data_IF_396633708289
#
_entry.id   IF_396633708289
#
_cell.length_a   1.000
_cell.length_b   1.000
_cell.length_c   1.000
_cell.angle_alpha   90.00
_cell.angle_beta   90.00
_cell.angle_gamma   90.00
#
_symmetry.space_group_name_H-M   'P 1'
#
loop_
_entity.id
_entity.type
_entity.pdbx_description
1 polymer ?
#
# COMPACT_ATOMS: atom_id res chain seq x y z
N UNK A 1 -0.23 13.72 -33.84
CA UNK A 1 0.06 14.17 -33.74
C UNK A 1 0.72 14.91 -33.60
N UNK A 2 1.01 14.50 -32.74
CA UNK A 2 1.73 15.13 -32.40
C UNK A 2 2.70 15.22 -31.85
N UNK A 3 2.87 15.59 -31.60
CA UNK A 3 3.52 15.74 -31.67
C UNK A 3 4.78 16.01 -30.93
N UNK A 4 4.49 16.15 -31.21
CA UNK A 4 5.85 15.84 -31.10
C UNK A 4 6.25 16.29 -30.02
N UNK A 5 6.63 16.89 -29.55
CA UNK A 5 7.76 17.53 -28.27
C UNK A 5 8.69 17.08 -29.23
N UNK A 6 9.32 18.53 -28.82
CA UNK A 6 10.86 18.12 -29.20
C UNK A 6 11.19 17.52 -28.45
N UNK A 7 12.91 17.00 -29.16
CA UNK A 7 12.75 15.59 -28.49
C UNK A 7 13.99 15.71 -27.13
N UNK A 8 13.88 17.16 -26.90
CA UNK A 8 14.28 17.72 -26.00
C UNK A 8 13.59 17.58 -24.63
N UNK A 9 12.38 18.02 -25.03
CA UNK A 9 11.17 17.15 -23.75
C UNK A 9 10.68 16.04 -23.76
N UNK A 10 11.09 15.06 -24.83
CA UNK A 10 10.76 13.83 -24.64
C UNK A 10 11.79 13.63 -23.52
N UNK A 11 12.97 13.81 -23.71
CA UNK A 11 14.38 13.32 -22.94
C UNK A 11 13.81 13.43 -21.72
N UNK A 12 13.41 15.22 -21.42
CA UNK A 12 13.36 15.22 -20.31
C UNK A 12 12.16 15.28 -19.37
N UNK A 13 11.04 14.72 -20.19
CA UNK A 13 9.55 13.89 -19.68
C UNK A 13 9.72 12.79 -19.43
N UNK A 14 10.52 11.93 -19.37
CA UNK A 14 10.93 10.56 -19.16
C UNK A 14 10.81 10.04 -17.62
N UNK A 15 9.73 9.10 -17.54
CA UNK A 15 9.08 9.03 -15.91
C UNK A 15 9.84 7.44 -15.94
N UNK A 16 9.86 7.81 -14.24
CA UNK A 16 11.00 5.86 -14.37
C UNK A 16 9.92 5.33 -13.04
N UNK A 17 10.25 4.60 -12.24
CA UNK A 17 9.89 4.10 -11.11
C UNK A 17 10.69 4.86 -10.13
N UNK A 18 10.03 5.83 -9.35
CA UNK A 18 11.00 5.58 -7.77
C UNK A 18 11.50 4.61 -6.72
N UNK A 19 10.33 3.99 -6.44
CA UNK A 19 10.99 2.31 -5.98
C UNK A 19 9.73 1.58 -5.99
N UNK A 20 9.46 0.78 -5.45
CA UNK A 20 8.88 -0.08 -6.19
C UNK A 20 8.50 -1.55 -4.19
N UNK A 21 7.33 -1.16 -4.09
CA UNK A 21 6.58 -2.05 -2.56
C UNK A 21 6.46 -3.56 -3.28
N UNK A 22 7.36 -4.31 -2.45
CA UNK A 22 7.17 -5.66 -2.99
C UNK A 22 6.79 -6.48 -1.73
N UNK A 23 5.64 -7.31 -1.42
CA UNK A 23 5.80 -8.02 -0.30
C UNK A 23 4.38 -8.73 -0.43
N UNK A 24 3.44 -8.40 -1.23
CA UNK A 24 2.33 -9.23 -2.08
C UNK A 24 2.90 -10.46 -2.87
N UNK A 25 2.16 -11.67 -2.22
CA UNK A 25 2.24 -13.16 -2.68
C UNK A 25 2.15 -13.00 -4.02
N UNK A 26 0.56 -12.49 -4.36
CA UNK A 26 0.12 -12.96 -6.14
C UNK A 26 -0.72 -11.12 -6.21
N UNK A 27 -1.17 -10.84 -6.98
CA UNK A 27 -1.60 -9.78 -8.07
C UNK A 27 -2.26 -8.94 -7.16
N UNK A 28 -2.24 -7.52 -6.85
CA UNK A 28 -2.37 -6.50 -6.47
C UNK A 28 -3.65 -5.92 -7.08
N UNK A 29 -5.03 -6.01 -6.40
CA UNK A 29 -6.32 -5.95 -7.08
C UNK A 29 -6.60 -4.55 -6.46
N UNK A 30 -6.53 -3.85 -5.84
CA UNK A 30 -6.66 -2.53 -4.99
C UNK A 30 -5.53 -1.59 -4.09
N UNK A 31 -5.77 -0.57 -4.42
CA UNK A 31 -5.00 0.46 -3.18
C UNK A 31 -5.52 1.78 -2.79
N UNK A 32 -5.07 2.23 -1.70
CA UNK A 32 -6.17 2.80 -1.66
C UNK A 32 -5.08 4.40 -0.59
N UNK A 33 -5.38 5.45 -0.75
CA UNK A 33 -4.07 6.22 -0.10
C UNK A 33 -4.81 6.61 1.44
N UNK A 34 -4.76 6.82 2.37
CA UNK A 34 -4.64 7.54 3.86
C UNK A 34 -5.18 8.57 3.16
N UNK A 35 -6.57 9.62 4.02
CA UNK A 35 -7.01 11.13 3.78
C UNK A 35 -5.61 11.92 3.96
N UNK A 36 -4.82 11.88 5.29
CA UNK A 36 -4.03 12.88 5.64
C UNK A 36 -2.87 12.71 6.06
N UNK A 37 -2.20 11.01 5.83
CA UNK A 37 -1.32 10.99 6.30
C UNK A 37 -0.63 10.12 5.12
N UNK A 38 0.48 9.83 5.03
CA UNK A 38 1.35 9.51 3.61
C UNK A 38 1.08 8.06 3.97
N UNK A 39 0.26 7.36 3.55
CA UNK A 39 0.22 5.81 4.45
C UNK A 39 -0.82 5.41 2.40
N UNK A 40 -0.53 4.27 2.33
CA UNK A 40 -0.89 3.64 1.65
C UNK A 40 -1.55 2.24 2.18
N UNK A 41 -2.20 1.59 1.88
CA UNK A 41 -3.17 0.57 1.80
C UNK A 41 -2.82 -0.63 0.65
N UNK A 42 -3.07 -1.65 0.40
CA UNK A 42 -2.95 -2.42 -0.86
C UNK A 42 -3.68 -3.70 -0.48
N UNK A 43 -4.30 -4.12 -1.25
CA UNK A 43 -5.52 -5.82 -1.31
C UNK A 43 -5.19 -6.42 -2.29
N UNK A 44 -4.50 -7.59 -1.94
CA UNK A 44 -3.66 -8.55 -2.85
C UNK A 44 -4.98 -9.89 -3.16
N UNK A 45 -4.75 -10.44 -3.94
CA UNK A 45 -5.24 -11.73 -4.49
C UNK A 45 -4.61 -13.25 -2.95
N UNK A 46 -3.59 -12.18 -2.39
CA UNK A 46 -2.93 -13.34 -1.55
C UNK A 46 -3.64 -13.49 -0.47
N UNK A 47 -4.85 -12.99 -0.36
CA UNK A 47 -5.63 -12.70 0.91
C UNK A 47 -5.44 -11.62 2.17
N UNK A 48 -4.46 -10.66 1.88
CA UNK A 48 -4.15 -9.79 2.71
C UNK A 48 -4.54 -8.45 2.37
N UNK A 49 -4.50 -7.48 3.09
CA UNK A 49 -3.85 -5.99 3.09
C UNK A 49 -2.60 -5.60 3.80
N UNK A 50 -2.23 -5.12 3.22
CA UNK A 50 -0.87 -4.28 3.66
C UNK A 50 -1.13 -2.73 3.96
N UNK A 51 -0.42 -2.42 4.93
CA UNK A 51 -0.40 -0.65 5.01
C UNK A 51 0.95 -0.40 5.34
N UNK A 52 1.43 0.54 4.40
CA UNK A 52 2.84 1.03 4.16
C UNK A 52 2.86 2.68 4.47
N UNK A 53 3.64 2.97 4.90
CA UNK A 53 4.05 4.10 5.58
C UNK A 53 5.26 4.73 4.29
N UNK A 54 4.23 5.78 3.71
CA UNK A 54 5.44 6.11 2.77
C UNK A 54 6.66 7.59 2.93
N UNK A 55 6.59 7.66 3.82
CA UNK A 55 7.86 8.32 3.91
C UNK A 55 8.76 7.55 4.50
N UNK A 56 8.21 6.25 5.04
CA UNK A 56 9.76 5.24 5.34
C UNK A 56 9.98 4.73 4.28
N UNK A 57 9.56 4.93 3.08
CA UNK A 57 9.82 4.30 1.69
C UNK A 57 11.10 4.72 1.01
N UNK A 58 11.53 5.89 1.75
CA UNK A 58 12.44 6.64 0.47
C UNK A 58 13.67 6.28 0.86
N UNK A 59 14.33 5.71 0.01
CA UNK A 59 15.66 5.34 0.59
C UNK A 59 16.30 6.16 0.66
N UNK A 60 17.18 6.11 1.84
CA UNK A 60 18.15 6.31 2.32
C UNK A 60 19.42 6.36 1.87
N UNK A 61 19.24 5.03 1.42
CA UNK A 61 20.84 4.88 1.06
C UNK A 61 20.49 4.53 -0.32
N UNK A 62 21.55 4.62 -0.97
CA UNK A 62 21.63 3.97 -2.75
C UNK A 62 21.28 2.60 -2.76
N UNK A 63 21.25 1.99 -1.37
CA UNK A 63 21.31 0.51 -2.01
C UNK A 63 19.89 0.36 -2.01
N UNK A 64 20.04 -0.50 -3.75
CA UNK A 64 19.12 -0.62 -4.18
C UNK A 64 17.96 -1.19 -3.38
N UNK A 65 18.62 -1.80 -2.68
CA UNK A 65 17.52 -2.91 -2.27
C UNK A 65 16.39 -1.88 -1.40
N UNK A 66 15.53 -1.66 -1.87
CA UNK A 66 14.98 -1.08 -1.50
C UNK A 66 13.95 -1.52 -1.28
N UNK A 67 13.72 -2.84 -0.24
CA UNK A 67 13.00 -3.46 0.01
C UNK A 67 12.18 -2.94 1.17
N UNK A 68 10.79 -2.04 0.55
CA UNK A 68 10.37 -1.38 1.85
C UNK A 68 9.38 -2.88 2.08
N UNK A 69 9.52 -2.55 3.88
CA UNK A 69 8.60 -3.60 4.39
C UNK A 69 7.27 -3.12 4.78
N UNK A 70 6.19 -3.83 4.64
CA UNK A 70 4.97 -2.95 5.23
C UNK A 70 4.76 -2.98 6.86
N UNK A 71 3.86 -1.57 7.43
CA UNK A 71 3.73 -1.72 8.60
C UNK A 71 3.01 -2.63 9.34
N UNK A 72 1.92 -2.65 8.79
CA UNK A 72 1.01 -3.90 8.88
C UNK A 72 0.69 -5.32 7.93
N UNK A 73 0.11 -6.48 8.22
CA UNK A 73 -0.54 -7.30 7.49
C UNK A 73 -1.66 -7.61 7.87
N UNK A 74 -2.96 -7.08 7.50
CA UNK A 74 -4.12 -7.63 7.87
C UNK A 74 -4.68 -8.91 7.05
N UNK A 75 -5.03 -9.97 7.78
CA UNK A 75 -5.49 -11.34 7.31
C UNK A 75 -6.54 -12.04 8.31
N UNK A 76 -7.61 -12.09 7.36
CA UNK A 76 -9.03 -12.02 7.57
C UNK A 76 -9.83 -12.64 6.66
N UNK A 77 -9.15 -12.18 4.98
CA UNK A 77 -10.02 -12.98 4.25
C UNK A 77 -9.71 -14.46 4.00
N UNK A 78 -10.64 -15.33 3.60
CA UNK A 78 -10.10 -16.46 2.99
C UNK A 78 -10.16 -16.61 1.31
N UNK A 79 -10.37 -15.53 0.87
CA UNK A 79 -9.63 -15.82 -0.55
C UNK A 79 -9.36 -13.96 -0.96
N UNK A 80 -9.16 -14.11 -2.34
CA UNK A 80 -8.53 -13.10 -2.49
C UNK A 80 -9.03 -11.56 -2.41
N UNK A 81 -8.63 -10.79 -2.04
CA UNK A 81 -8.98 -9.28 -1.62
C UNK A 81 -9.88 -8.20 -2.50
N UNK A 82 -10.67 -7.96 -3.17
CA UNK A 82 -10.91 -7.62 -4.39
C UNK A 82 -10.92 -6.20 -4.19
N UNK A 83 -11.08 -5.63 -2.88
CA UNK A 83 -11.49 -3.64 -3.33
C UNK A 83 -11.12 -3.30 -1.87
N UNK A 84 -10.73 -2.32 -1.41
CA UNK A 84 -10.82 -1.41 -0.47
C UNK A 84 -10.81 0.06 -0.20
N UNK A 85 -11.43 0.69 0.58
CA UNK A 85 -11.67 1.69 0.80
C UNK A 85 -11.58 2.26 2.00
N UNK A 86 -10.95 3.43 2.82
CA UNK A 86 -10.44 3.94 3.88
C UNK A 86 -11.27 5.12 3.97
N UNK A 87 -12.33 4.95 5.32
CA UNK A 87 -12.74 6.14 6.01
C UNK A 87 -12.52 7.48 5.73
N UNK A 88 -13.30 8.73 5.56
CA UNK A 88 -12.67 9.87 5.36
C UNK A 88 -11.88 10.61 6.44
N UNK A 89 -12.08 10.02 7.70
CA UNK A 89 -11.31 10.28 9.28
C UNK A 89 -10.36 9.49 9.08
N UNK A 90 -9.96 8.36 8.18
CA UNK A 90 -8.66 7.79 8.47
C UNK A 90 -8.30 6.91 9.30
N UNK A 91 -9.53 6.80 10.25
CA UNK A 91 -9.37 5.64 11.18
C UNK A 91 -9.62 4.21 10.67
N UNK A 92 -10.71 3.82 9.88
CA UNK A 92 -10.84 2.83 9.33
C UNK A 92 -11.02 2.52 7.70
N UNK A 93 -10.78 1.26 7.49
CA UNK A 93 -10.56 0.45 6.33
C UNK A 93 -11.42 -0.26 6.15
N UNK A 94 -12.46 -0.36 4.72
CA UNK A 94 -13.14 -1.45 4.57
C UNK A 94 -12.85 -2.30 3.50
N UNK A 95 -12.50 -3.49 3.10
CA UNK A 95 -12.44 -4.36 2.25
C UNK A 95 -13.47 -5.28 1.99
N UNK A 96 -13.55 -5.77 0.43
CA UNK A 96 -14.21 -6.68 0.56
C UNK A 96 -13.59 -8.17 -0.60
N UNK A 97 -13.65 -8.96 -0.23
CA UNK A 97 -13.30 -10.04 -0.95
C UNK A 97 -14.00 -11.39 -1.61
N UNK A 98 -13.55 -11.89 -2.00
CA UNK A 98 -14.26 -13.00 -2.90
C UNK A 98 -14.62 -13.95 -1.92
N UNK A 99 -14.50 -13.76 -0.71
CA UNK A 99 -15.18 -14.77 0.82
C UNK A 99 -16.46 -14.22 0.64
N UNK A 100 -17.36 -13.31 0.06
CA UNK A 100 -18.56 -12.72 -0.02
C UNK A 100 -18.53 -11.93 1.47
N UNK A 101 -17.06 -11.76 2.30
CA UNK A 101 -17.50 -10.89 3.45
C UNK A 101 -17.08 -9.25 2.97
N UNK A 102 -17.23 -8.31 3.77
CA UNK A 102 -16.79 -7.34 3.98
C UNK A 102 -16.22 -6.83 5.45
N UNK A 103 -14.86 -6.81 5.34
CA UNK A 103 -13.80 -6.84 6.57
C UNK A 103 -13.79 -4.92 7.23
N UNK A 104 -13.97 -5.08 8.31
CA UNK A 104 -14.05 -3.26 8.62
C UNK A 104 -12.53 -3.31 9.50
N UNK A 105 -11.44 -2.57 9.41
CA UNK A 105 -10.47 -3.06 10.06
C UNK A 105 -10.03 -1.52 10.56
N UNK A 106 -9.33 -1.28 11.76
CA UNK A 106 -9.11 -0.23 12.49
C UNK A 106 -7.48 0.08 12.07
N UNK A 107 -7.25 1.11 11.53
CA UNK A 107 -5.89 1.19 11.38
C UNK A 107 -5.24 1.66 12.12
N UNK A 108 -3.71 1.35 12.11
CA UNK A 108 -2.60 1.59 13.00
C UNK A 108 -2.62 2.76 12.82
N UNK A 109 -1.42 3.44 14.07
CA UNK A 109 -0.90 4.74 13.73
C UNK A 109 0.58 4.32 12.39
N UNK A 110 0.33 5.52 11.61
CA UNK A 110 1.72 4.93 10.91
C UNK A 110 3.07 5.01 11.13
N UNK A 111 3.19 5.44 12.66
CA UNK A 111 4.20 5.50 13.30
C UNK A 111 4.55 4.35 13.80
N UNK A 112 4.05 3.19 14.26
CA UNK A 112 3.73 2.08 14.70
C UNK A 112 5.22 1.40 14.00
N UNK A 113 5.78 0.93 15.14
CA UNK A 113 6.87 0.04 14.50
C UNK A 113 6.23 -1.84 14.67
N UNK A 114 6.18 -2.54 13.39
CA UNK A 114 5.68 -3.48 13.13
C UNK A 114 6.26 -4.49 14.36
N UNK A 115 7.61 -4.50 14.55
CA UNK A 115 7.77 -5.25 15.63
C UNK A 115 7.75 -5.16 17.02
N UNK A 116 7.20 -3.52 17.42
CA UNK A 116 6.67 -3.24 18.82
C UNK A 116 5.23 -3.49 18.90
N UNK A 117 4.29 -3.45 18.20
CA UNK A 117 3.14 -3.49 18.30
C UNK A 117 2.60 -4.72 17.97
N UNK A 118 3.26 -5.26 17.66
CA UNK A 118 2.69 -6.77 17.39
C UNK A 118 2.06 -6.97 17.98
N UNK A 119 1.31 -7.16 19.01
CA UNK A 119 0.07 -8.00 19.76
C UNK A 119 -0.58 -6.80 20.26
N UNK A 120 -0.89 -5.66 19.66
CA UNK A 120 -2.00 -4.51 20.18
C UNK A 120 -2.72 -4.58 18.96
N UNK A 121 -2.84 -4.76 17.88
CA UNK A 121 -3.55 -4.93 16.89
C UNK A 121 -4.39 -5.90 16.61
N UNK A 122 -4.53 -7.38 16.90
CA UNK A 122 -4.99 -7.97 16.98
C UNK A 122 -6.71 -7.99 17.23
N UNK A 123 -7.41 -8.23 16.81
CA UNK A 123 -8.77 -7.99 17.51
C UNK A 123 -9.75 -9.42 17.07
#
# INVERSE_FOLDING_TARGET
MQQISTPKEAFRKTWSAKYTLRSHFDGVRALGFHPTEPVLITASEDQTLKLWNLQKTVPAKKSAALDVEPVYTFRAHTGPVLSLTIASNGDLCFSGGIDSTIRVWNLPSPSVDPYDCFGKFFF
#
